data_IF_378865928366
#
_entry.id   IF_378865928366
#
_cell.length_a   1.000
_cell.length_b   1.000
_cell.length_c   1.000
_cell.angle_alpha   90.00
_cell.angle_beta   90.00
_cell.angle_gamma   90.00
#
_symmetry.space_group_name_H-M   'P 1'
#
loop_
_entity.id
_entity.type
_entity.pdbx_description
1 polymer ?
#
# COMPACT_ATOMS: atom_id res chain seq x y z
N UNK A 1 -10.98 -9.90 19.98
CA UNK A 1 -10.03 -8.39 19.16
C UNK A 1 -10.16 -7.21 18.47
N UNK A 2 -9.87 -6.59 19.05
CA UNK A 2 -10.49 -5.18 18.84
C UNK A 2 -10.08 -4.49 17.45
N UNK A 3 -11.38 -4.36 16.21
CA UNK A 3 -11.05 -3.68 14.83
C UNK A 3 -10.07 -2.94 15.31
N UNK A 4 -9.43 -1.80 16.26
CA UNK A 4 -8.63 -1.46 16.38
C UNK A 4 -7.05 -1.29 16.14
N UNK A 5 -6.60 -2.59 16.80
CA UNK A 5 -5.69 -3.35 16.53
C UNK A 5 -5.04 -3.94 14.90
N UNK A 6 -6.07 -4.40 14.10
CA UNK A 6 -5.67 -4.58 13.40
C UNK A 6 -5.39 -3.37 12.05
N UNK A 7 -6.05 -2.25 12.42
CA UNK A 7 -5.67 -1.00 11.77
C UNK A 7 -4.27 0.05 12.13
N UNK A 8 -3.70 -0.46 13.77
CA UNK A 8 -2.84 0.27 13.84
C UNK A 8 -1.49 -0.90 13.46
N UNK A 9 -1.64 -2.06 13.33
CA UNK A 9 -1.02 -3.28 12.55
C UNK A 9 -0.60 -3.08 11.34
N UNK A 10 -1.71 -2.95 10.49
CA UNK A 10 -2.01 -2.24 9.28
C UNK A 10 -1.44 -1.17 8.76
N UNK A 11 -1.29 -0.13 9.60
CA UNK A 11 -0.72 1.23 9.47
C UNK A 11 1.02 1.29 9.42
N UNK A 12 1.18 0.46 10.91
CA UNK A 12 2.83 0.10 10.95
C UNK A 12 3.44 -1.01 9.86
N UNK A 13 2.76 -1.66 9.13
CA UNK A 13 3.17 -2.44 8.07
C UNK A 13 3.54 -1.56 6.81
N UNK A 14 2.47 -1.07 6.98
CA UNK A 14 2.88 0.04 5.13
C UNK A 14 3.44 1.12 5.53
N UNK A 15 4.04 1.77 6.72
CA UNK A 15 5.26 2.73 6.93
C UNK A 15 6.47 1.96 6.77
N UNK A 16 6.65 0.73 7.40
CA UNK A 16 7.61 0.02 7.18
C UNK A 16 7.69 -0.55 5.57
N UNK A 17 6.87 -0.77 4.90
CA UNK A 17 6.80 -0.68 3.87
C UNK A 17 7.60 0.93 2.87
N UNK A 18 6.73 1.31 3.43
CA UNK A 18 7.41 2.83 2.72
C UNK A 18 9.09 3.11 3.11
N UNK A 19 9.24 2.57 4.20
CA UNK A 19 10.65 3.24 4.84
C UNK A 19 11.49 2.12 4.57
N UNK A 20 11.59 0.75 3.96
CA UNK A 20 12.16 0.18 3.66
C UNK A 20 12.85 -0.07 1.89
N UNK A 21 11.89 0.67 1.21
CA UNK A 21 11.82 0.88 0.08
C UNK A 21 12.24 2.60 -0.78
N UNK A 22 12.12 3.39 0.56
CA UNK A 22 12.79 4.63 0.29
C UNK A 22 14.42 4.81 -0.27
N UNK A 23 15.01 3.80 0.93
CA UNK A 23 16.90 3.61 0.46
C UNK A 23 16.80 3.25 -0.74
N UNK A 24 16.31 1.71 -1.32
CA UNK A 24 16.71 1.20 -2.28
C UNK A 24 15.96 2.45 -3.81
N UNK A 25 15.22 3.16 -3.71
CA UNK A 25 14.88 4.25 -4.55
C UNK A 25 15.75 4.93 -4.23
N UNK A 26 16.56 5.89 -3.60
CA UNK A 26 17.49 6.74 -3.24
C UNK A 26 18.75 5.99 -4.30
N UNK A 27 19.00 4.54 -3.66
CA UNK A 27 20.35 3.76 -4.50
C UNK A 27 20.22 3.30 -6.06
N UNK A 28 18.71 3.14 -6.18
CA UNK A 28 18.38 3.01 -8.10
C UNK A 28 18.68 4.51 -8.49
N UNK A 29 18.42 5.44 -8.32
CA UNK A 29 18.65 7.08 -8.83
C UNK A 29 19.59 7.35 -8.63
N UNK A 30 20.59 6.87 -8.19
CA UNK A 30 22.31 7.03 -8.04
C UNK A 30 22.86 6.03 -9.72
N UNK A 31 22.00 5.27 -10.25
CA UNK A 31 22.53 4.40 -11.37
C UNK A 31 22.13 5.39 -12.59
N UNK A 32 23.11 5.72 -13.17
CA UNK A 32 23.22 6.36 -14.62
C UNK A 32 22.41 5.73 -15.62
N UNK A 33 20.72 5.90 -15.78
CA UNK A 33 20.28 4.82 -16.71
C UNK A 33 20.47 5.66 -18.25
N UNK A 34 21.37 4.19 -18.74
CA UNK A 34 21.65 4.08 -20.19
C UNK A 34 20.18 4.19 -20.76
N UNK A 35 19.48 3.36 -20.85
CA UNK A 35 18.38 3.54 -21.75
C UNK A 35 17.48 3.45 -21.22
N UNK A 36 16.41 4.73 -21.06
CA UNK A 36 15.28 5.02 -20.15
C UNK A 36 13.88 4.70 -21.27
N UNK A 37 13.54 3.48 -21.72
CA UNK A 37 12.38 3.24 -22.94
C UNK A 37 11.03 3.69 -21.91
N UNK A 38 11.07 4.03 -20.32
CA UNK A 38 9.53 4.48 -20.01
C UNK A 38 9.22 5.76 -20.41
N UNK A 39 8.09 5.57 -21.06
CA UNK A 39 7.14 6.27 -21.70
C UNK A 39 6.76 7.75 -20.89
N UNK A 40 6.06 8.79 -20.22
CA UNK A 40 5.69 9.49 -19.67
C UNK A 40 4.58 8.79 -18.99
N UNK A 41 3.77 8.32 -20.04
CA UNK A 41 2.84 7.56 -19.64
C UNK A 41 2.80 6.55 -18.71
N UNK A 42 3.87 5.75 -18.84
CA UNK A 42 3.42 4.51 -18.18
C UNK A 42 4.33 4.89 -16.61
N UNK A 43 4.72 6.03 -16.38
CA UNK A 43 4.42 6.89 -15.36
C UNK A 43 3.90 7.65 -14.61
N UNK A 44 3.25 7.93 -15.07
CA UNK A 44 1.98 8.62 -14.56
C UNK A 44 0.69 7.58 -14.35
N UNK A 45 0.93 6.59 -15.14
CA UNK A 45 -0.21 5.35 -14.66
C UNK A 45 0.44 4.70 -13.25
N UNK A 46 1.42 4.38 -12.92
CA UNK A 46 2.35 3.52 -12.03
C UNK A 46 2.01 4.73 -11.22
N UNK A 47 2.37 5.86 -10.98
CA UNK A 47 2.44 6.90 -10.17
C UNK A 47 0.51 6.99 -9.61
N UNK A 48 0.24 6.85 -10.72
CA UNK A 48 -1.50 6.66 -10.22
C UNK A 48 -2.24 5.98 -9.33
N UNK A 49 -1.81 4.41 -9.89
CA UNK A 49 -1.72 3.27 -9.33
C UNK A 49 -0.99 3.52 -7.67
N UNK A 50 0.25 3.94 -7.42
CA UNK A 50 0.54 3.73 -6.28
C UNK A 50 -0.17 4.88 -5.55
N UNK A 51 -0.99 5.93 -6.27
CA UNK A 51 -1.50 6.62 -4.55
C UNK A 51 -2.73 5.58 -4.64
N UNK A 52 -3.80 5.03 -5.78
CA UNK A 52 -4.73 4.54 -5.20
C UNK A 52 -4.21 3.48 -3.94
N UNK A 53 -2.59 2.45 -4.07
CA UNK A 53 -2.69 1.69 -3.33
C UNK A 53 -2.49 2.30 -1.77
N UNK A 54 -2.37 3.75 -1.63
CA UNK A 54 -1.84 4.04 -0.45
C UNK A 54 -2.84 5.05 0.15
N UNK A 55 -3.69 5.87 -0.47
CA UNK A 55 -5.33 6.78 -0.79
C UNK A 55 -6.26 5.84 0.14
N UNK A 56 -6.54 4.62 -0.82
CA UNK A 56 -7.34 4.18 -0.53
C UNK A 56 -7.69 3.45 1.17
N UNK A 57 -6.66 2.72 1.66
CA UNK A 57 -6.36 2.47 2.66
C UNK A 57 -5.86 3.24 3.80
N UNK A 58 -5.62 4.70 3.52
CA UNK A 58 -5.28 5.53 4.33
C UNK A 58 -6.59 6.16 4.65
N UNK A 59 -7.31 6.65 3.79
CA UNK A 59 -9.16 6.74 3.97
C UNK A 59 -9.52 5.94 4.14
N UNK A 60 -9.76 4.51 4.72
CA UNK A 60 -10.13 3.52 5.38
C UNK A 60 -9.90 3.80 7.10
N UNK A 61 -8.58 3.79 7.05
CA UNK A 61 -8.40 3.64 8.70
C UNK A 61 -9.00 4.88 9.20
N UNK A 62 -8.24 6.08 8.66
CA UNK A 62 -8.95 7.62 9.18
C UNK A 62 -10.82 7.46 8.93
N UNK A 63 -11.24 7.48 7.55
CA UNK A 63 -12.84 7.46 7.55
C UNK A 63 -13.63 6.21 7.81
N UNK A 64 -14.59 6.38 8.34
CA UNK A 64 -15.92 5.23 8.37
C UNK A 64 -16.60 4.84 7.19
N UNK A 65 -16.39 6.05 6.04
CA UNK A 65 -16.77 5.85 4.91
C UNK A 65 -16.66 4.84 4.12
N UNK A 66 -15.49 3.72 4.23
CA UNK A 66 -15.42 2.40 3.47
C UNK A 66 -15.95 1.25 4.33
N UNK A 67 -16.87 1.66 6.11
CA UNK A 67 -17.82 0.40 6.47
C UNK A 67 -18.87 -0.13 5.51
N UNK A 68 -19.33 0.22 5.40
CA UNK A 68 -20.24 -0.23 4.06
C UNK A 68 -19.55 -1.43 3.05
N UNK A 69 -18.57 -1.44 2.84
CA UNK A 69 -17.25 -2.45 2.98
C UNK A 69 -16.85 -3.63 3.41
N UNK A 70 -16.89 -3.24 4.70
CA UNK A 70 -16.36 -4.18 5.84
C UNK A 70 -17.05 -5.15 5.88
N UNK A 71 -17.05 -6.58 5.40
CA UNK A 71 -17.33 -8.21 5.50
C UNK A 71 -16.47 -8.56 6.65
N UNK A 72 -17.58 -8.95 7.65
CA UNK A 72 -17.07 -10.02 8.54
C UNK A 72 -16.24 -10.87 8.17
N UNK A 73 -14.97 -11.12 7.91
CA UNK A 73 -14.21 -11.64 7.72
C UNK A 73 -13.70 -12.65 9.66
N UNK A 74 -13.70 -14.37 9.26
CA UNK A 74 -13.16 -14.99 10.70
C UNK A 74 -11.46 -14.40 10.60
N UNK A 75 -11.04 -14.43 11.81
CA UNK A 75 -9.82 -14.03 12.36
C UNK A 75 -8.71 -14.77 11.03
N UNK A 76 -8.94 -16.18 11.47
CA UNK A 76 -8.30 -17.11 10.20
C UNK A 76 -7.79 -16.59 9.06
N UNK A 77 -8.82 -15.97 8.41
CA UNK A 77 -8.97 -15.81 6.76
C UNK A 77 -7.80 -14.67 6.77
N UNK A 78 -7.50 -13.67 7.88
CA UNK A 78 -7.05 -12.80 7.87
C UNK A 78 -5.05 -13.34 7.78
N UNK A 79 -4.97 -14.46 8.32
CA UNK A 79 -3.58 -15.03 8.93
C UNK A 79 -3.32 -16.04 7.59
N UNK A 80 -4.13 -16.79 6.97
CA UNK A 80 -3.66 -17.64 5.66
C UNK A 80 -3.42 -16.37 4.34
N UNK A 81 -4.15 -14.98 4.27
CA UNK A 81 -3.52 -14.16 3.26
C UNK A 81 -5.06 -14.99 2.48
N UNK A 82 -6.03 -15.47 2.50
CA UNK A 82 -6.64 -16.78 1.91
C UNK A 82 -7.27 -15.51 1.02
N UNK A 83 -7.01 -16.03 -0.67
CA UNK A 83 -8.19 -15.35 -1.68
C UNK A 83 -9.01 -16.70 -1.01
N UNK A 84 -9.90 -16.43 -1.53
CA UNK A 84 -11.02 -17.37 -1.65
C UNK A 84 -10.13 -19.14 -2.80
#
# INVERSE_FOLDING_TARGET
MDIPIFKIIFLIGLVSSFAIRAPFRREIKQNIITDNRKTTQENSLLSLVFLGMVVVPLLYVFTSWLNVANYPLPIWAGALGSPE
#
